data_IF_898251672982
#
_entry.id   IF_898251672982
#
_cell.length_a   1.000
_cell.length_b   1.000
_cell.length_c   1.000
_cell.angle_alpha   90.00
_cell.angle_beta   90.00
_cell.angle_gamma   90.00
#
_symmetry.space_group_name_H-M   'P 1'
#
loop_
_entity.id
_entity.type
_entity.pdbx_description
1 polymer ?
#
# COMPACT_ATOMS: atom_id res chain seq x y z
N UNK A 1 36.26 -19.23 -12.76
CA UNK A 1 35.00 -19.81 -12.45
C UNK A 1 34.60 -19.13 -10.64
N UNK A 2 33.57 -18.74 -10.40
CA UNK A 2 33.08 -18.42 -8.71
C UNK A 2 32.46 -19.86 -8.35
N UNK A 3 33.13 -20.38 -7.55
CA UNK A 3 32.50 -21.36 -6.47
C UNK A 3 31.22 -21.32 -6.33
N UNK A 4 30.21 -21.82 -6.85
CA UNK A 4 28.73 -21.77 -6.61
C UNK A 4 28.61 -23.16 -5.39
N UNK A 5 28.86 -22.71 -4.26
CA UNK A 5 28.92 -23.35 -3.08
C UNK A 5 27.29 -23.30 -2.85
N UNK A 6 26.21 -24.77 -3.04
CA UNK A 6 25.23 -24.33 -2.84
C UNK A 6 24.57 -23.85 -1.40
N UNK A 7 24.30 -22.64 -1.53
CA UNK A 7 23.50 -21.75 -0.66
C UNK A 7 23.28 -23.25 0.40
N UNK A 8 23.57 -23.22 1.87
CA UNK A 8 22.95 -23.81 2.98
C UNK A 8 21.57 -23.86 3.34
N UNK A 9 21.07 -24.76 3.44
CA UNK A 9 19.70 -24.60 4.01
C UNK A 9 19.71 -23.99 5.60
N UNK A 10 19.31 -22.75 5.59
CA UNK A 10 19.22 -22.28 7.06
C UNK A 10 18.57 -23.22 7.77
N UNK A 11 19.92 -23.43 8.47
CA UNK A 11 19.53 -24.18 9.97
C UNK A 11 18.21 -23.25 10.90
N UNK A 12 16.90 -24.12 11.14
CA UNK A 12 16.06 -23.52 11.68
C UNK A 12 16.77 -22.90 13.27
N UNK A 13 15.93 -21.62 13.42
CA UNK A 13 16.60 -21.01 14.34
C UNK A 13 15.81 -21.32 15.82
N UNK A 14 16.29 -21.39 17.15
CA UNK A 14 15.27 -21.69 18.06
C UNK A 14 14.55 -20.62 17.89
N UNK A 15 13.42 -20.94 18.43
CA UNK A 15 12.26 -19.77 18.68
C UNK A 15 12.43 -18.61 19.73
N UNK A 16 13.32 -18.31 20.44
CA UNK A 16 13.85 -17.75 21.43
C UNK A 16 14.36 -16.47 20.55
N UNK A 17 15.46 -16.81 19.58
CA UNK A 17 15.94 -16.01 18.99
C UNK A 17 15.24 -14.93 17.85
N UNK A 18 13.78 -15.59 17.45
CA UNK A 18 12.98 -14.71 17.08
C UNK A 18 12.65 -13.37 17.11
N UNK A 19 12.47 -12.83 18.03
CA UNK A 19 12.55 -11.64 18.26
C UNK A 19 13.27 -10.33 18.04
N UNK A 20 14.67 -10.99 18.72
CA UNK A 20 15.49 -10.19 17.94
C UNK A 20 15.64 -10.34 16.40
N UNK A 21 15.91 -12.04 15.65
CA UNK A 21 15.62 -11.65 14.24
C UNK A 21 14.97 -10.49 13.66
N UNK A 22 13.93 -10.87 14.28
CA UNK A 22 12.35 -9.60 13.36
C UNK A 22 13.12 -8.03 13.74
N UNK A 23 13.61 -7.92 14.64
CA UNK A 23 13.63 -6.56 15.14
C UNK A 23 15.24 -6.38 14.52
N UNK A 24 15.66 -7.02 13.64
CA UNK A 24 17.18 -6.91 13.21
C UNK A 24 17.04 -5.69 12.25
N UNK A 25 15.80 -5.53 11.19
CA UNK A 25 15.51 -4.52 10.20
C UNK A 25 14.05 -4.10 10.21
N UNK A 26 13.83 -2.69 9.96
CA UNK A 26 12.82 -2.13 10.03
C UNK A 26 11.25 -2.95 9.31
N UNK A 27 12.17 -3.19 7.94
CA UNK A 27 11.25 -4.17 7.00
C UNK A 27 11.04 -5.38 7.55
N UNK A 28 11.37 -6.29 8.06
CA UNK A 28 11.29 -7.75 8.06
C UNK A 28 10.25 -7.57 9.49
N UNK A 29 10.58 -6.76 10.56
CA UNK A 29 8.98 -6.82 11.32
C UNK A 29 7.77 -6.67 10.70
N UNK A 30 7.94 -5.05 10.10
CA UNK A 30 6.82 -4.25 9.41
C UNK A 30 6.21 -5.20 8.76
N UNK A 31 6.84 -5.97 7.54
CA UNK A 31 6.41 -6.59 6.36
C UNK A 31 5.92 -8.34 6.94
N UNK A 32 6.23 -8.54 7.80
CA UNK A 32 5.56 -9.81 8.33
C UNK A 32 4.32 -9.37 8.82
N UNK A 33 3.90 -7.90 9.86
CA UNK A 33 3.22 -7.57 10.35
C UNK A 33 2.04 -7.64 9.46
N UNK A 34 2.81 -6.68 8.31
CA UNK A 34 1.50 -6.01 6.84
C UNK A 34 1.18 -7.59 6.21
N UNK A 35 1.85 -8.51 6.23
CA UNK A 35 1.44 -9.54 5.53
C UNK A 35 0.22 -10.42 6.75
N UNK A 36 0.05 -10.18 7.84
CA UNK A 36 -0.15 -10.92 8.72
C UNK A 36 -1.95 -9.94 8.19
N UNK A 37 -1.71 -8.44 7.87
CA UNK A 37 -3.05 -7.70 8.05
C UNK A 37 -3.43 -8.16 6.50
N UNK A 38 -2.70 -8.19 5.49
CA UNK A 38 -3.19 -8.60 3.96
C UNK A 38 -4.18 -9.53 3.72
N UNK A 39 -3.97 -10.74 4.70
CA UNK A 39 -5.11 -11.68 4.89
C UNK A 39 -6.14 -11.42 5.41
N UNK A 40 -5.92 -11.23 7.20
CA UNK A 40 -6.64 -10.82 8.26
C UNK A 40 -7.93 -9.82 7.91
N UNK A 41 -7.46 -8.78 6.95
CA UNK A 41 -8.47 -7.63 6.42
C UNK A 41 -9.30 -8.00 5.57
N UNK A 42 -8.75 -8.79 4.05
CA UNK A 42 -9.50 -9.34 3.78
C UNK A 42 -10.35 -10.84 3.76
N UNK A 43 -9.71 -12.17 5.09
CA UNK A 43 -10.80 -12.66 5.74
C UNK A 43 -12.07 -11.89 6.28
N UNK A 44 -11.79 -11.35 6.90
CA UNK A 44 -12.70 -10.04 7.50
C UNK A 44 -13.99 -9.97 6.44
N UNK A 45 -13.30 -8.90 5.42
CA UNK A 45 -14.22 -8.35 4.16
C UNK A 45 -14.36 -9.60 3.35
N UNK A 46 -14.14 -10.77 3.27
CA UNK A 46 -14.88 -11.51 2.53
C UNK A 46 -15.81 -12.53 3.10
N UNK A 47 -15.81 -12.39 4.86
CA UNK A 47 -16.76 -12.80 5.39
C UNK A 47 -18.09 -12.25 5.27
N UNK A 48 -17.83 -10.56 5.51
CA UNK A 48 -18.44 -9.78 5.75
C UNK A 48 -19.66 -9.58 4.46
N UNK A 49 -18.81 -9.85 2.90
CA UNK A 49 -19.13 -9.63 1.70
C UNK A 49 -20.18 -10.82 1.71
N UNK A 50 -19.88 -11.95 2.36
CA UNK A 50 -20.79 -13.50 2.19
C UNK A 50 -21.76 -12.96 3.24
N UNK A 51 -22.12 -12.50 4.12
CA UNK A 51 -22.85 -12.40 4.84
C UNK A 51 -23.93 -11.18 4.17
N UNK A 52 -23.49 -9.64 3.36
CA UNK A 52 -24.18 -9.32 2.82
C UNK A 52 -24.89 -9.96 1.35
N UNK A 53 -24.14 -11.22 1.18
CA UNK A 53 -24.35 -12.01 -0.19
C UNK A 53 -25.49 -12.83 -0.04
N UNK A 54 -25.27 -13.71 1.37
CA UNK A 54 -25.67 -15.20 1.74
C UNK A 54 -26.91 -14.96 3.01
N UNK A 55 -26.59 -14.09 4.08
CA UNK A 55 -26.88 -14.10 5.03
C UNK A 55 -26.60 -15.39 6.02
N UNK A 56 -25.37 -14.98 6.40
CA UNK A 56 -24.33 -15.59 7.51
C UNK A 56 -25.31 -15.79 8.87
N UNK A 57 -25.69 -16.69 9.60
CA UNK A 57 -26.00 -16.44 11.09
C UNK A 57 -25.37 -16.12 11.83
N UNK A 58 -25.73 -15.67 13.17
CA UNK A 58 -24.73 -15.09 14.15
C UNK A 58 -23.33 -14.60 13.95
N UNK A 59 -23.07 -13.68 12.63
CA UNK A 59 -22.17 -12.89 12.08
C UNK A 59 -22.08 -12.12 12.99
N UNK A 60 -21.19 -11.44 13.45
CA UNK A 60 -21.26 -10.07 14.66
C UNK A 60 -21.09 -8.69 13.89
N UNK A 61 -21.87 -7.77 13.25
CA UNK A 61 -21.78 -6.56 12.90
C UNK A 61 -20.91 -5.21 13.14
N UNK A 62 -20.26 -4.76 12.72
CA UNK A 62 -19.15 -3.81 13.14
C UNK A 62 -20.19 -2.74 13.59
N UNK A 63 -19.72 -1.52 14.33
CA UNK A 63 -20.45 -0.62 15.15
C UNK A 63 -20.21 0.75 13.93
N UNK A 64 -19.81 0.50 12.97
CA UNK A 64 -19.32 1.65 12.06
C UNK A 64 -20.04 0.86 10.67
N UNK A 65 -20.09 1.64 9.84
CA UNK A 65 -20.33 1.14 8.04
C UNK A 65 -19.46 -0.10 7.56
N UNK A 66 -19.55 -1.37 6.90
CA UNK A 66 -18.51 -1.96 6.92
C UNK A 66 -17.53 -2.25 5.67
N UNK A 67 -18.11 -1.02 4.98
CA UNK A 67 -17.23 -0.26 3.76
C UNK A 67 -16.40 0.77 4.24
N UNK A 68 -16.53 1.19 5.01
CA UNK A 68 -15.59 2.62 6.01
C UNK A 68 -14.67 1.76 7.21
N UNK A 69 -15.21 0.84 7.34
CA UNK A 69 -14.13 -0.18 7.99
C UNK A 69 -13.30 -0.82 7.20
N UNK A 70 -13.55 -1.54 6.12
CA UNK A 70 -12.60 -1.85 5.07
C UNK A 70 -11.55 -0.72 4.61
N UNK A 71 -12.49 0.27 4.38
CA UNK A 71 -11.61 1.08 3.80
C UNK A 71 -10.31 1.41 4.68
N UNK A 72 -10.50 2.00 6.08
CA UNK A 72 -9.85 2.38 7.13
C UNK A 72 -8.47 1.34 7.46
N UNK A 73 -8.63 0.14 7.56
CA UNK A 73 -8.25 -1.11 8.04
C UNK A 73 -7.25 -1.21 6.33
N UNK A 74 -7.55 -1.26 5.41
CA UNK A 74 -6.74 -1.50 3.92
C UNK A 74 -5.59 0.13 4.24
N UNK A 75 -6.04 1.21 4.20
CA UNK A 75 -5.12 2.74 4.03
C UNK A 75 -4.38 3.03 5.14
N UNK A 76 -5.29 2.29 6.44
CA UNK A 76 -4.45 2.65 7.35
C UNK A 76 -4.08 2.05 8.78
N UNK A 77 -4.08 0.71 8.74
CA UNK A 77 -3.48 -0.41 8.96
C UNK A 77 -2.67 -1.31 8.38
N UNK A 78 -3.18 -2.02 7.24
CA UNK A 78 -2.37 -2.96 5.95
C UNK A 78 -1.48 -2.60 5.31
N UNK A 79 -1.60 -1.70 4.26
CA UNK A 79 -0.57 -0.81 3.71
C UNK A 79 0.37 -0.24 4.17
N UNK A 80 0.14 0.74 5.47
CA UNK A 80 1.15 1.19 6.16
C UNK A 80 2.02 0.70 6.97
N UNK A 81 1.93 -0.88 7.49
CA UNK A 81 2.64 -1.74 7.59
C UNK A 81 4.27 -1.58 6.84
N UNK A 82 3.95 -1.96 5.38
CA UNK A 82 4.47 -1.95 4.52
C UNK A 82 5.00 -1.04 3.94
N UNK A 83 4.42 0.29 4.13
CA UNK A 83 4.89 1.59 3.91
C UNK A 83 6.02 2.25 4.96
N UNK A 84 5.87 2.00 6.52
CA UNK A 84 6.83 2.29 7.47
C UNK A 84 8.13 1.24 7.46
N UNK A 85 7.98 -0.16 6.63
CA UNK A 85 8.91 -0.98 6.80
C UNK A 85 9.72 -0.41 5.69
N UNK A 86 9.23 -0.20 4.64
CA UNK A 86 9.97 0.04 3.63
C UNK A 86 10.50 1.75 3.60
N UNK A 87 10.18 2.63 4.52
CA UNK A 87 10.23 4.19 4.84
C UNK A 87 11.75 4.37 6.00
N UNK A 88 11.11 3.26 6.94
CA UNK A 88 12.27 3.20 7.72
C UNK A 88 13.38 2.80 8.19
N UNK A 89 13.20 2.18 6.75
CA UNK A 89 14.85 1.36 5.79
C UNK A 89 15.63 2.09 5.12
N UNK A 90 14.93 2.90 4.16
CA UNK A 90 15.52 3.72 2.95
C UNK A 90 15.29 5.26 3.60
N UNK A 91 14.62 6.07 4.10
CA UNK A 91 14.79 6.82 4.50
C UNK A 91 15.97 7.31 4.61
N UNK A 92 16.59 7.01 5.87
CA UNK A 92 18.11 7.72 6.10
C UNK A 92 19.28 7.19 5.21
N UNK A 93 18.60 6.53 4.33
CA UNK A 93 19.84 6.05 3.16
C UNK A 93 19.63 7.24 1.88
N UNK A 94 18.26 7.86 1.71
CA UNK A 94 17.99 9.02 0.67
C UNK A 94 18.72 10.17 1.54
N UNK A 95 19.23 10.55 2.59
CA UNK A 95 19.70 11.65 2.95
C UNK A 95 20.61 11.35 3.73
N UNK A 96 21.57 10.32 2.99
CA UNK A 96 22.81 10.27 3.71
C UNK A 96 23.17 10.35 5.43
N UNK A 97 21.52 9.18 6.12
CA UNK A 97 21.72 9.17 7.67
C UNK A 97 22.08 8.14 8.14
N UNK A 98 22.65 7.90 9.03
CA UNK A 98 22.56 6.69 9.87
C UNK A 98 21.14 5.90 9.76
N UNK A 99 21.55 3.89 9.95
CA UNK A 99 20.33 3.48 9.68
C UNK A 99 19.84 3.88 11.40
N UNK A 100 18.35 3.67 11.16
CA UNK A 100 17.44 4.18 12.63
C UNK A 100 17.90 2.51 13.79
N UNK A 101 18.09 3.16 14.90
CA UNK A 101 17.96 2.33 15.95
C UNK A 101 16.51 1.22 16.46
N UNK A 102 16.98 0.14 16.71
CA UNK A 102 15.89 -0.29 16.96
C UNK A 102 14.48 0.20 17.69
N UNK A 103 15.14 0.83 18.98
CA UNK A 103 13.81 1.60 19.98
C UNK A 103 13.06 3.18 18.76
N UNK A 104 13.97 3.07 17.97
CA UNK A 104 12.88 4.04 17.10
C UNK A 104 11.60 3.56 15.85
N UNK A 105 11.96 2.24 15.82
CA UNK A 105 10.82 1.48 14.57
C UNK A 105 9.85 0.30 15.29
N UNK A 106 10.45 -0.32 16.59
CA UNK A 106 10.06 -1.22 17.14
C UNK A 106 8.90 -1.13 17.57
N UNK A 107 8.53 0.54 18.66
CA UNK A 107 7.67 0.82 18.97
C UNK A 107 6.79 1.29 18.03
N UNK A 108 7.12 1.24 16.33
CA UNK A 108 5.99 1.84 15.37
C UNK A 108 5.65 0.66 14.66
N UNK A 109 5.95 -0.45 14.84
CA UNK A 109 5.35 -1.28 14.46
C UNK A 109 4.36 -1.98 15.62
N UNK A 110 4.82 -2.02 16.95
CA UNK A 110 4.15 -2.10 17.75
C UNK A 110 2.53 -1.34 17.66
N UNK A 111 3.06 -0.11 17.69
CA UNK A 111 1.74 0.65 17.62
C UNK A 111 1.05 0.49 16.93
N UNK A 112 1.34 0.51 15.47
CA UNK A 112 0.39 0.44 13.98
C UNK A 112 -0.32 -1.22 13.73
N UNK A 113 0.79 -2.19 14.04
CA UNK A 113 0.06 -3.67 14.00
C UNK A 113 -1.07 -3.95 15.31
N UNK A 114 -0.34 -3.34 16.62
CA UNK A 114 -1.15 -3.88 17.78
C UNK A 114 -3.03 -2.74 17.83
N UNK A 115 -2.73 -1.92 17.05
CA UNK A 115 -3.77 -1.21 16.98
C UNK A 115 -4.96 -1.49 15.98
N UNK A 116 -3.94 -1.92 15.03
CA UNK A 116 -4.76 -2.87 13.61
C UNK A 116 -5.23 -4.15 14.08
N UNK A 117 -4.48 -5.06 15.01
CA UNK A 117 -5.17 -5.75 15.36
C UNK A 117 -6.71 -5.90 16.13
N UNK A 118 -6.12 -4.60 17.52
CA UNK A 118 -7.38 -4.02 18.28
C UNK A 118 -8.51 -3.67 17.44
N UNK A 119 -8.29 -2.70 16.13
CA UNK A 119 -9.66 -2.51 15.93
C UNK A 119 -9.79 -3.32 14.75
N UNK A 120 -9.38 -4.51 14.20
CA UNK A 120 -10.25 -5.41 13.24
C UNK A 120 -10.89 -6.58 14.54
N UNK A 121 -10.52 -6.85 15.71
CA UNK A 121 -11.11 -7.41 17.02
C UNK A 121 -12.43 -6.29 17.00
N UNK A 122 -12.28 -5.14 17.25
CA UNK A 122 -13.12 -4.06 17.25
C UNK A 122 -14.89 -4.07 16.72
N UNK A 123 -13.92 -4.52 15.45
CA UNK A 123 -15.52 -4.86 14.66
C UNK A 123 -16.37 -6.23 14.50
N UNK A 124 -16.12 -6.90 15.43
CA UNK A 124 -16.59 -8.05 15.69
C UNK A 124 -17.86 -7.61 17.06
N UNK A 125 -18.44 -6.09 17.17
CA UNK A 125 -19.17 -5.56 17.59
C UNK A 125 -18.39 -5.12 18.87
N UNK A 126 -17.54 -4.77 19.04
CA UNK A 126 -16.80 -4.34 20.32
C UNK A 126 -16.54 -3.11 19.77
N UNK A 127 -16.99 -1.77 19.76
CA UNK A 127 -16.70 -0.44 19.85
C UNK A 127 -15.53 0.44 20.64
N UNK A 128 -15.39 -0.01 22.02
CA UNK A 128 -14.52 0.68 22.74
C UNK A 128 -13.29 0.02 21.92
N UNK A 129 -13.03 -1.29 21.55
CA UNK A 129 -11.80 -1.99 21.07
C UNK A 129 -11.40 -1.40 20.07
N UNK A 130 -12.48 -1.25 18.66
CA UNK A 130 -12.33 -0.36 17.41
C UNK A 130 -12.04 1.38 18.28
N UNK A 131 -11.94 1.80 19.29
CA UNK A 131 -11.80 3.35 19.26
C UNK A 131 -10.45 2.87 19.69
N UNK A 132 -10.08 1.94 20.71
CA UNK A 132 -8.90 1.74 21.08
C UNK A 132 -7.37 1.50 20.15
N UNK A 133 -8.01 0.82 19.40
CA UNK A 133 -7.26 0.03 18.24
C UNK A 133 -6.96 1.21 17.22
N UNK A 134 -7.35 2.15 16.96
CA UNK A 134 -7.52 3.53 16.09
C UNK A 134 -6.69 4.49 16.78
N UNK A 135 -6.80 4.73 18.14
CA UNK A 135 -5.76 5.09 19.23
C UNK A 135 -4.24 4.84 18.94
N UNK A 136 -4.34 3.44 20.12
CA UNK A 136 -2.88 2.88 19.47
C UNK A 136 -2.27 3.10 18.26
N UNK A 137 -3.17 2.99 17.12
CA UNK A 137 -2.45 3.29 15.51
C UNK A 137 -2.25 4.72 15.77
N UNK A 138 -2.97 6.22 16.12
CA UNK A 138 -2.23 6.97 15.98
C UNK A 138 -0.53 7.23 16.40
N UNK A 139 -0.70 6.30 17.99
CA UNK A 139 0.47 6.66 18.43
C UNK A 139 1.83 5.81 17.68
N UNK A 140 1.58 4.73 16.79
CA UNK A 140 2.15 4.11 16.07
C UNK A 140 2.87 5.23 14.76
N UNK A 141 1.83 6.08 14.31
CA UNK A 141 1.70 6.81 13.33
C UNK A 141 2.16 8.29 13.35
N UNK A 142 2.44 8.40 14.79
CA UNK A 142 3.06 9.99 15.33
C UNK A 142 4.87 9.26 15.91
N UNK A 143 4.81 8.64 16.19
CA UNK A 143 6.29 7.79 16.40
C UNK A 143 7.37 7.59 15.03
N UNK A 144 6.43 7.62 14.29
CA UNK A 144 6.94 6.90 12.80
C UNK A 144 7.35 8.48 12.31
N UNK A 145 6.37 9.15 11.99
CA UNK A 145 6.21 10.52 11.95
C UNK A 145 7.49 11.12 12.51
N UNK A 146 7.85 11.47 14.15
CA UNK A 146 9.02 11.79 15.00
C UNK A 146 10.07 11.50 14.42
N UNK A 147 10.13 10.08 13.70
CA UNK A 147 11.66 9.31 13.67
C UNK A 147 11.70 9.98 11.93
N UNK A 148 10.77 9.79 10.96
CA UNK A 148 11.46 10.39 10.04
C UNK A 148 11.91 12.00 9.68
N UNK A 149 11.24 12.75 10.80
CA UNK A 149 11.34 14.37 10.56
C UNK A 149 12.36 14.03 11.24
N UNK A 150 12.78 13.92 12.36
CA UNK A 150 14.37 13.83 13.46
C UNK A 150 15.64 13.70 12.26
N UNK A 151 15.52 12.41 11.11
CA UNK A 151 16.02 12.01 10.20
C UNK A 151 16.51 13.22 8.83
N UNK A 152 15.41 13.93 8.66
CA UNK A 152 15.31 14.77 7.77
C UNK A 152 15.79 16.37 8.32
N UNK A 153 15.41 16.67 9.29
CA UNK A 153 16.29 17.78 10.09
C UNK A 153 17.55 17.55 10.49
N UNK A 154 18.19 16.50 10.39
CA UNK A 154 19.39 15.97 10.81
C UNK A 154 20.76 16.09 9.19
N UNK A 155 19.42 15.99 8.74
CA UNK A 155 20.38 16.09 7.10
C UNK A 155 20.25 17.60 6.61
N UNK A 156 21.49 18.08 6.29
CA UNK A 156 21.92 19.32 5.04
C UNK A 156 21.44 19.10 3.60
N UNK A 157 20.77 17.73 3.66
CA UNK A 157 20.86 17.82 2.16
C UNK A 157 19.18 17.65 1.65
N UNK A 158 18.28 18.85 1.36
CA UNK A 158 17.15 19.01 0.72
C UNK A 158 17.25 17.77 -0.60
N UNK A 159 16.23 16.94 0.08
CA UNK A 159 15.47 15.99 -1.15
C UNK A 159 13.63 15.83 -1.10
N UNK A 160 13.70 16.07 -2.23
CA UNK A 160 11.98 16.43 -2.53
C UNK A 160 11.02 15.15 -2.31
N UNK A 161 12.02 13.78 -2.92
CA UNK A 161 11.38 12.60 -2.35
C UNK A 161 10.97 12.43 -1.25
N UNK A 162 11.85 12.83 0.25
CA UNK A 162 12.15 12.48 1.74
C UNK A 162 10.42 13.53 2.01
N UNK A 163 10.58 14.79 1.34
CA UNK A 163 9.85 15.89 2.17
C UNK A 163 8.38 15.13 1.25
N UNK A 164 8.47 14.86 0.28
CA UNK A 164 6.77 14.26 -0.61
C UNK A 164 6.70 13.39 0.55
N UNK A 165 7.15 12.49 0.71
CA UNK A 165 7.17 11.00 2.25
C UNK A 165 6.26 11.76 3.61
N UNK A 166 7.07 12.52 3.86
CA UNK A 166 6.84 13.36 5.23
C UNK A 166 5.51 14.11 5.36
N UNK A 167 4.85 14.85 4.20
CA UNK A 167 3.81 15.79 4.14
C UNK A 167 2.74 14.59 3.90
N UNK A 168 3.13 13.79 2.67
CA UNK A 168 1.92 12.27 2.79
C UNK A 168 1.76 11.68 4.04
N UNK A 169 2.87 11.36 5.00
CA UNK A 169 2.43 11.19 6.28
C UNK A 169 1.75 12.21 7.29
N UNK A 170 1.79 12.89 6.88
CA UNK A 170 1.48 14.32 7.83
C UNK A 170 -0.26 14.17 7.57
N UNK A 171 -0.57 14.31 6.48
CA UNK A 171 -1.96 14.12 5.94
C UNK A 171 -2.15 13.00 6.09
N UNK A 172 -1.62 11.81 5.70
CA UNK A 172 -2.04 10.19 6.18
C UNK A 172 -2.45 10.69 8.39
N UNK A 173 -1.87 10.90 9.01
CA UNK A 173 -1.69 11.19 10.05
C UNK A 173 -3.16 12.25 10.92
N UNK A 174 -3.12 13.11 9.71
CA UNK A 174 -4.10 14.36 9.87
C UNK A 174 -5.94 13.23 9.51
N UNK A 175 -5.77 12.82 8.71
CA UNK A 175 -6.91 11.16 8.05
C UNK A 175 -7.35 10.34 9.50
N UNK A 176 -5.99 10.01 10.42
CA UNK A 176 -6.32 9.35 11.29
C UNK A 176 -7.05 9.88 12.59
N UNK A 177 -6.44 11.34 12.51
CA UNK A 177 -7.46 12.00 13.65
C UNK A 177 -8.51 12.56 13.22
N UNK A 178 -9.24 12.62 12.22
CA UNK A 178 -10.63 12.84 11.60
C UNK A 178 -11.30 11.80 11.70
N UNK A 179 -10.82 10.35 11.46
CA UNK A 179 -11.43 9.03 11.61
C UNK A 179 -12.00 9.00 12.96
N UNK A 180 -10.94 9.11 14.26
CA UNK A 180 -11.04 9.20 15.68
C UNK A 180 -11.95 10.30 15.92
N UNK A 181 -12.09 11.54 15.41
CA UNK A 181 -13.49 12.33 15.75
C UNK A 181 -14.50 11.84 15.42
N UNK A 182 -14.50 11.40 14.24
CA UNK A 182 -15.99 10.52 13.97
C UNK A 182 -16.16 9.36 14.82
N UNK A 183 -15.32 8.25 15.21
CA UNK A 183 -15.56 7.08 16.22
C UNK A 183 -16.09 7.94 18.11
N UNK A 184 -15.58 8.93 18.06
CA UNK A 184 -15.74 9.66 19.40
C UNK A 184 -16.98 10.57 19.48
N UNK A 185 -17.61 10.54 18.24
CA UNK A 185 -19.09 11.42 17.59
C UNK A 185 -19.44 12.57 16.65
N UNK A 186 -18.04 12.52 16.23
CA UNK A 186 -18.07 13.92 15.20
C UNK A 186 -18.67 13.59 13.94
N UNK A 187 -19.02 14.16 12.93
CA UNK A 187 -19.91 13.72 11.91
C UNK A 187 -19.32 12.98 11.13
N UNK A 188 -20.47 12.31 10.04
CA UNK A 188 -19.93 11.31 9.43
C UNK A 188 -18.84 12.01 8.37
N UNK A 189 -18.93 13.32 7.50
CA UNK A 189 -17.83 14.60 7.30
C UNK A 189 -16.20 13.94 7.53
N UNK A 190 -16.28 13.57 8.53
CA UNK A 190 -15.26 13.28 9.02
C UNK A 190 -14.58 11.88 9.03
N UNK A 191 -15.31 11.05 9.13
CA UNK A 191 -14.83 9.65 8.49
C UNK A 191 -14.61 9.15 7.00
N UNK A 192 -15.33 10.25 6.08
CA UNK A 192 -15.41 10.46 4.74
C UNK A 192 -13.88 11.84 3.96
N UNK A 193 -13.95 12.28 5.19
CA UNK A 193 -12.50 12.64 4.54
C UNK A 193 -11.27 12.55 5.27
N UNK A 194 -11.28 11.44 6.14
CA UNK A 194 -10.40 10.85 5.85
C UNK A 194 -10.07 9.43 4.99
N UNK A 195 -10.85 8.86 4.85
CA UNK A 195 -10.95 8.17 3.61
C UNK A 195 -10.38 8.33 2.64
N UNK A 196 -10.90 9.67 2.59
CA UNK A 196 -10.22 10.49 0.84
C UNK A 196 -8.62 11.19 1.26
N UNK A 197 -8.34 11.79 2.04
CA UNK A 197 -6.44 12.16 2.71
C UNK A 197 -6.20 10.49 2.91
N UNK A 198 -6.42 9.14 2.97
CA UNK A 198 -5.68 8.39 3.32
C UNK A 198 -5.40 7.77 1.76
N UNK A 199 -6.45 7.91 1.00
CA UNK A 199 -6.59 7.19 -0.94
C UNK A 199 -5.17 8.62 -1.02
N UNK A 200 -5.90 9.82 -1.46
CA UNK A 200 -4.72 10.72 -2.08
C UNK A 200 -4.06 11.56 -1.60
N UNK A 201 -4.63 11.85 -0.49
CA UNK A 201 -2.85 12.74 0.51
C UNK A 201 -1.92 11.75 1.00
N UNK A 202 -2.09 10.40 1.21
CA UNK A 202 -1.41 9.35 1.90
C UNK A 202 -0.61 8.53 0.99
N UNK A 203 -1.59 7.43 0.67
CA UNK A 203 -0.98 6.10 0.04
C UNK A 203 -0.93 6.51 -1.51
N UNK A 204 -1.51 7.34 -2.68
CA UNK A 204 -1.43 6.98 -3.59
C UNK A 204 -0.14 8.48 -3.26
N UNK A 205 0.33 9.64 -3.12
CA UNK A 205 1.90 10.19 -2.86
C UNK A 205 3.00 9.35 -2.63
N UNK A 206 2.40 8.72 -1.18
CA UNK A 206 4.11 7.55 -0.55
C UNK A 206 4.07 6.66 -2.33
N UNK A 207 3.28 5.95 -3.02
CA UNK A 207 3.34 5.25 -3.76
C UNK A 207 4.07 5.67 -5.16
N UNK A 208 3.15 6.98 -5.72
CA UNK A 208 4.26 7.73 -6.74
C UNK A 208 5.42 7.90 -6.36
N UNK A 209 5.45 8.89 -5.21
CA UNK A 209 6.95 9.35 -4.70
C UNK A 209 8.16 8.48 -4.80
N UNK A 210 7.69 6.73 -4.31
CA UNK A 210 8.26 5.56 -3.94
C UNK A 210 9.22 5.06 -5.61
N UNK A 211 8.18 5.38 -6.41
CA UNK A 211 8.11 4.72 -7.90
C UNK A 211 8.83 5.76 -8.58
N UNK A 212 8.49 6.75 -8.45
CA UNK A 212 9.33 8.18 -8.99
C UNK A 212 10.43 8.53 -9.01
N UNK A 213 10.97 7.41 -7.45
CA UNK A 213 12.44 7.43 -7.53
C UNK A 213 12.89 6.46 -8.22
N UNK A 214 12.28 5.33 -7.56
CA UNK A 214 12.97 3.55 -7.89
C UNK A 214 13.12 3.05 -8.93
N UNK A 215 11.85 3.26 -9.67
CA UNK A 215 11.65 2.49 -11.45
C UNK A 215 12.63 3.29 -11.89
N UNK A 216 12.50 4.49 -12.49
CA UNK A 216 13.91 4.88 -13.12
C UNK A 216 15.23 4.62 -12.64
N UNK A 217 15.71 4.38 -11.65
CA UNK A 217 16.52 4.03 -10.97
C UNK A 217 16.91 2.44 -10.78
N UNK A 218 16.07 1.76 -10.76
CA UNK A 218 16.30 0.51 -11.40
C UNK A 218 16.71 0.33 -12.50
N UNK A 219 15.82 0.48 -13.73
CA UNK A 219 16.07 0.99 -15.08
C UNK A 219 17.28 0.52 -15.31
N UNK A 220 17.92 1.96 -14.94
CA UNK A 220 19.10 2.60 -14.86
C UNK A 220 20.55 1.36 -14.18
N UNK A 221 20.07 0.92 -13.48
CA UNK A 221 21.13 -0.56 -13.10
C UNK A 221 21.30 -1.53 -13.66
N UNK A 222 20.11 -1.61 -14.23
CA UNK A 222 20.01 -2.97 -15.34
C UNK A 222 20.20 -2.75 -17.22
N UNK A 223 19.90 -1.45 -17.55
CA UNK A 223 20.05 -1.29 -19.00
C UNK A 223 21.23 -0.16 -18.89
N UNK A 224 22.41 -0.70 -19.97
CA UNK A 224 23.32 -0.06 -20.18
C UNK A 224 22.55 1.41 -20.82
N UNK A 225 23.45 2.38 -20.81
CA UNK A 225 23.02 3.68 -21.74
C UNK A 225 21.63 4.52 -21.49
N UNK A 226 20.76 3.61 -20.53
CA UNK A 226 19.51 4.01 -20.35
C UNK A 226 19.41 5.73 -19.33
N UNK A 227 19.02 6.36 -20.11
CA UNK A 227 19.30 8.23 -18.94
C UNK A 227 17.54 7.83 -18.28
N UNK A 228 18.19 7.85 -17.27
CA UNK A 228 17.26 8.45 -15.68
C UNK A 228 16.62 9.37 -15.65
N UNK A 229 15.28 9.27 -16.29
CA UNK A 229 14.03 10.50 -15.92
C UNK A 229 13.53 10.54 -14.93
N UNK A 230 13.47 11.37 -14.27
CA UNK A 230 12.43 12.01 -13.06
C UNK A 230 12.74 13.24 -13.19
N UNK A 231 11.64 14.15 -13.74
CA UNK A 231 11.65 15.97 -13.92
C UNK A 231 11.22 15.93 -12.51
N UNK A 232 11.76 16.93 -12.24
CA UNK A 232 11.31 17.94 -10.85
C UNK A 232 10.18 18.49 -10.96
N UNK A 233 9.12 18.68 -11.80
CA UNK A 233 8.18 19.19 -11.94
C UNK A 233 6.58 18.39 -11.10
N UNK A 234 7.33 17.24 -11.95
CA UNK A 234 5.87 15.67 -11.73
C UNK A 234 5.41 15.85 -10.53
N UNK A 235 6.42 15.79 -8.85
CA UNK A 235 5.88 16.14 -7.64
C UNK A 235 4.96 16.75 -7.58
N UNK A 236 5.08 18.17 -7.54
CA UNK A 236 4.60 19.78 -7.46
C UNK A 236 3.41 19.67 -7.97
N UNK A 237 3.35 19.00 -9.17
CA UNK A 237 2.11 18.94 -9.95
C UNK A 237 1.31 17.69 -9.26
N UNK A 238 1.57 17.01 -9.27
CA UNK A 238 1.30 15.74 -8.99
C UNK A 238 0.39 15.72 -7.43
N UNK A 239 1.31 16.63 -6.66
CA UNK A 239 0.61 16.72 -5.58
C UNK A 239 -0.50 18.40 -5.43
N UNK A 240 -0.15 18.97 -6.11
CA UNK A 240 -1.46 19.98 -6.81
C UNK A 240 -2.82 19.59 -7.08
N UNK A 241 -2.49 18.49 -7.93
CA UNK A 241 -3.90 17.82 -8.71
C UNK A 241 -4.58 17.17 -7.52
N UNK A 242 -3.55 16.07 -6.58
CA UNK A 242 -4.57 15.12 -6.05
C UNK A 242 -4.65 15.85 -4.58
N UNK A 243 -4.06 16.82 -4.37
CA UNK A 243 -5.07 17.61 -3.37
C UNK A 243 -6.25 18.23 -3.97
N UNK A 244 -6.27 18.95 -4.92
CA UNK A 244 -7.46 19.15 -5.63
C UNK A 244 -8.62 18.22 -5.85
N UNK A 245 -8.47 17.27 -6.23
CA UNK A 245 -9.11 16.24 -6.58
C UNK A 245 -9.54 15.70 -5.03
N UNK A 246 -9.14 15.65 -3.87
CA UNK A 246 -9.34 15.26 -2.84
C UNK A 246 -10.21 16.15 -1.92
N UNK A 247 -10.26 17.73 -2.60
CA UNK A 247 -11.24 18.66 -1.56
C UNK A 247 -12.28 18.38 -2.48
N UNK A 248 -11.93 18.58 -4.40
CA UNK A 248 -13.43 18.77 -4.80
C UNK A 248 -14.32 17.22 -4.71
N UNK A 249 -13.72 16.56 -3.99
CA UNK A 249 -14.51 14.64 -3.66
C UNK A 249 -15.12 15.34 -2.51
N UNK A 250 -14.18 15.80 -1.62
CA UNK A 250 -15.13 16.07 -0.03
C UNK A 250 -15.91 16.96 -0.18
N UNK A 251 -15.92 17.88 -1.11
CA UNK A 251 -17.07 18.81 -1.11
C UNK A 251 -18.14 18.29 -1.99
N UNK A 252 -18.08 17.33 -2.51
CA UNK A 252 -18.97 16.81 -3.09
C UNK A 252 -19.23 17.23 -4.67
N UNK A 253 -18.34 18.46 -4.74
CA UNK A 253 -18.31 18.72 -6.46
C UNK A 253 -18.15 17.49 -7.62
N UNK A 254 -19.32 16.95 -7.53
CA UNK A 254 -18.94 15.92 -8.96
C UNK A 254 -19.20 16.79 -10.15
N UNK A 255 -18.92 16.17 -11.02
CA UNK A 255 -19.09 16.51 -12.36
C UNK A 255 -17.99 17.45 -12.83
N UNK A 256 -16.87 17.79 -12.00
CA UNK A 256 -16.05 18.46 -12.18
C UNK A 256 -14.66 18.11 -11.68
N UNK A 257 -14.73 16.61 -11.60
CA UNK A 257 -13.38 16.08 -11.24
C UNK A 257 -12.86 15.86 -12.46
N UNK A 258 -13.12 15.37 -13.21
CA UNK A 258 -12.70 15.38 -14.48
C UNK A 258 -11.67 16.19 -15.24
N UNK A 259 -12.15 17.66 -14.69
CA UNK A 259 -10.82 18.34 -14.70
C UNK A 259 -9.74 18.31 -14.17
N UNK A 260 -9.76 17.56 -12.88
CA UNK A 260 -8.39 17.37 -12.37
C UNK A 260 -7.31 15.77 -12.79
N UNK A 261 -8.58 14.70 -12.77
CA UNK A 261 -7.92 13.43 -13.41
C UNK A 261 -7.84 13.12 -14.81
N UNK A 262 -8.20 13.98 -15.55
CA UNK A 262 -7.93 14.30 -16.80
C UNK A 262 -6.26 14.07 -16.84
N UNK A 263 -5.90 15.51 -16.66
CA UNK A 263 -4.33 15.93 -16.45
C UNK A 263 -3.54 14.90 -15.57
N UNK A 264 -4.00 14.03 -14.36
CA UNK A 264 -3.21 13.16 -13.40
C UNK A 264 -3.44 12.04 -14.28
N UNK A 265 -4.27 11.49 -15.27
CA UNK A 265 -4.20 10.51 -15.83
C UNK A 265 -3.01 10.67 -16.98
N UNK A 266 -2.85 11.50 -17.82
CA UNK A 266 -1.99 12.42 -18.73
C UNK A 266 -0.78 12.40 -17.92
N UNK A 267 -0.53 12.61 -16.77
CA UNK A 267 1.17 12.86 -15.85
C UNK A 267 1.34 11.61 -15.75
N UNK A 268 0.66 10.70 -15.13
CA UNK A 268 0.86 9.07 -14.94
C UNK A 268 1.39 8.65 -16.06
N UNK A 269 0.18 8.40 -17.33
CA UNK A 269 0.46 7.96 -18.83
C UNK A 269 1.71 8.68 -19.13
N UNK A 270 2.14 9.83 -18.83
CA UNK A 270 3.65 10.38 -19.49
C UNK A 270 4.83 9.33 -18.88
N UNK A 271 5.07 9.40 -17.32
CA UNK A 271 5.42 8.54 -16.67
C UNK A 271 5.66 7.16 -17.14
N UNK A 272 4.59 6.45 -17.32
CA UNK A 272 4.53 5.10 -17.90
C UNK A 272 5.45 5.24 -19.13
N UNK A 273 4.71 6.00 -19.91
CA UNK A 273 5.70 5.93 -21.31
C UNK A 273 7.41 6.45 -21.09
N UNK A 274 7.38 7.30 -20.28
CA UNK A 274 8.67 7.95 -20.06
C UNK A 274 9.84 7.04 -19.37
N UNK A 275 9.37 5.96 -18.95
CA UNK A 275 10.42 4.91 -18.38
C UNK A 275 10.53 3.63 -19.00
N UNK A 276 9.75 3.90 -20.35
CA UNK A 276 10.37 2.92 -21.84
C UNK A 276 10.16 1.59 -21.37
N UNK A 277 9.30 1.00 -20.69
CA UNK A 277 8.82 -0.54 -20.47
C UNK A 277 9.42 -1.36 -21.57
N UNK A 278 8.85 -0.94 -23.03
CA UNK A 278 9.55 -1.51 -23.39
C UNK A 278 10.94 -2.51 -24.09
N UNK A 279 11.93 -1.04 -23.34
CA UNK A 279 13.51 -1.49 -22.98
C UNK A 279 13.51 -2.21 -21.83
N UNK A 280 12.74 -2.08 -20.21
CA UNK A 280 13.04 -2.40 -19.33
C UNK A 280 11.94 -3.57 -18.65
N UNK A 281 11.69 -4.61 -19.74
CA UNK A 281 11.47 -5.73 -18.84
C UNK A 281 11.73 -6.88 -18.14
N UNK A 282 12.80 -6.71 -18.26
CA UNK A 282 14.08 -7.94 -17.19
C UNK A 282 14.88 -7.09 -16.67
N UNK A 283 15.23 -7.71 -14.99
CA UNK A 283 14.64 -8.84 -14.84
C UNK A 283 12.59 -9.07 -14.45
N UNK A 284 12.24 -9.95 -14.57
CA UNK A 284 10.56 -9.61 -13.99
C UNK A 284 10.24 -8.96 -13.14
N UNK A 285 11.09 -8.59 -12.09
CA UNK A 285 10.48 -7.85 -10.76
C UNK A 285 10.40 -5.84 -11.42
N UNK A 286 11.16 -6.03 -12.18
CA UNK A 286 11.23 -4.97 -13.25
C UNK A 286 9.58 -4.48 -14.16
N UNK A 287 9.73 -5.71 -14.76
CA UNK A 287 8.35 -5.72 -15.52
C UNK A 287 7.19 -5.85 -14.93
N UNK A 288 6.94 -6.23 -13.55
CA UNK A 288 6.20 -5.96 -12.62
C UNK A 288 5.75 -4.85 -12.00
N UNK A 289 6.87 -4.29 -11.64
CA UNK A 289 6.64 -2.93 -11.80
C UNK A 289 6.10 -1.96 -12.53
N UNK A 290 6.36 -2.15 -14.08
CA UNK A 290 6.17 -1.43 -14.85
C UNK A 290 4.14 -1.65 -15.10
N UNK A 291 4.51 -3.31 -15.11
CA UNK A 291 2.64 -3.49 -14.97
C UNK A 291 2.02 -3.08 -14.02
N UNK A 292 2.30 -2.96 -13.12
CA UNK A 292 1.33 -2.53 -11.91
C UNK A 292 1.27 -0.93 -12.31
N UNK A 293 2.42 -0.01 -12.63
CA UNK A 293 2.34 1.16 -12.80
C UNK A 293 1.28 1.89 -13.69
N UNK A 294 0.84 0.81 -14.91
CA UNK A 294 0.14 1.19 -15.88
C UNK A 294 -1.66 1.40 -14.88
N UNK A 295 -1.75 0.34 -14.09
CA UNK A 295 -3.25 0.64 -13.52
C UNK A 295 -3.38 2.15 -12.84
N UNK A 296 -2.18 2.77 -12.71
CA UNK A 296 -2.75 4.11 -11.70
C UNK A 296 -3.16 4.88 -13.00
N UNK A 297 -2.68 5.18 -14.62
CA UNK A 297 -2.92 6.12 -15.39
C UNK A 297 -4.58 5.96 -16.07
N UNK A 298 -4.50 4.14 -15.80
CA UNK A 298 -5.98 3.52 -16.13
C UNK A 298 -6.86 4.04 -14.90
N UNK A 299 -6.99 4.19 -13.92
CA UNK A 299 -7.29 4.58 -12.69
C UNK A 299 -7.86 5.92 -12.90
N UNK A 300 -6.98 6.70 -13.01
CA UNK A 300 -7.35 8.29 -13.38
C UNK A 300 -8.35 7.84 -15.01
N UNK A 301 -7.81 7.42 -15.68
CA UNK A 301 -8.87 7.32 -16.98
C UNK A 301 -10.24 6.96 -16.44
N UNK A 302 -10.61 5.26 -15.57
CA UNK A 302 -11.31 5.44 -15.28
C UNK A 302 -12.42 6.31 -14.30
N UNK A 303 -11.76 7.15 -13.44
CA UNK A 303 -12.55 8.25 -12.57
C UNK A 303 -12.89 9.30 -13.76
N UNK A 304 -12.37 9.67 -14.66
CA UNK A 304 -12.40 10.99 -15.39
C UNK A 304 -13.88 10.50 -16.60
N UNK A 305 -13.66 9.42 -16.93
CA UNK A 305 -15.00 8.84 -17.63
C UNK A 305 -16.22 8.49 -16.72
N UNK A 306 -16.15 8.22 -15.14
CA UNK A 306 -17.71 8.24 -14.33
C UNK A 306 -17.54 9.70 -14.26
N UNK A 307 -16.96 10.46 -14.03
CA UNK A 307 -17.25 12.13 -13.92
C UNK A 307 -17.95 12.81 -14.76
N UNK A 308 -17.29 12.25 -16.00
CA UNK A 308 -18.03 12.65 -17.67
C UNK A 308 -19.28 12.25 -17.47
N UNK A 309 -19.52 11.24 -17.56
CA UNK A 309 -20.63 10.33 -17.56
C UNK A 309 -21.42 10.98 -16.26
N UNK A 310 -20.97 11.18 -15.35
CA UNK A 310 -21.60 11.96 -13.77
C UNK A 310 -22.23 13.24 -14.59
N UNK A 311 -21.40 14.36 -14.90
CA UNK A 311 -22.01 15.34 -15.68
C UNK A 311 -22.60 15.76 -16.96
N UNK A 312 -22.67 14.48 -17.54
CA UNK A 312 -23.52 14.58 -18.92
C UNK A 312 -24.89 13.88 -18.74
N UNK A 313 -25.19 12.66 -18.03
CA UNK A 313 -26.41 12.12 -17.55
C UNK A 313 -26.71 11.86 -16.16
N UNK A 314 -26.26 12.54 -14.96
CA UNK A 314 -26.21 12.31 -13.54
C UNK A 314 -25.90 10.43 -12.98
N UNK A 315 -25.46 9.97 -14.27
CA UNK A 315 -25.62 8.31 -13.17
C UNK A 315 -24.27 7.70 -13.25
N UNK A 316 -24.18 6.77 -11.84
CA UNK A 316 -22.76 6.75 -11.58
C UNK A 316 -22.67 5.01 -11.96
N UNK A 317 -22.19 4.85 -12.89
CA UNK A 317 -22.11 3.61 -13.28
C UNK A 317 -21.05 2.78 -13.27
N UNK A 318 -19.73 3.05 -13.22
CA UNK A 318 -18.42 2.58 -12.63
C UNK A 318 -18.32 2.57 -11.53
N UNK A 319 -19.64 2.82 -10.08
CA UNK A 319 -18.99 3.16 -8.90
C UNK A 319 -18.07 3.57 -8.52
N UNK A 320 -17.26 2.40 -7.37
CA UNK A 320 -15.99 2.04 -7.06
C UNK A 320 -14.97 1.33 -7.46
N UNK A 321 -15.16 0.88 -9.13
CA UNK A 321 -14.36 0.42 -10.07
C UNK A 321 -13.11 1.37 -9.74
N UNK A 322 -13.09 2.53 -10.19
CA UNK A 322 -12.16 3.04 -10.56
C UNK A 322 -10.77 3.43 -9.08
N UNK A 323 -11.60 3.26 -7.88
CA UNK A 323 -10.77 3.14 -6.82
C UNK A 323 -10.32 1.65 -6.40
N UNK A 324 -10.79 0.78 -7.06
CA UNK A 324 -10.15 -0.83 -6.90
C UNK A 324 -9.18 -0.80 -7.60
N UNK A 325 -9.09 -0.03 -9.52
CA UNK A 325 -8.05 -0.38 -10.14
C UNK A 325 -7.12 0.67 -9.68
N UNK A 326 -7.26 1.81 -8.95
CA UNK A 326 -5.86 1.89 -8.21
C UNK A 326 -6.09 1.19 -6.72
N UNK A 327 -6.56 0.39 -6.12
CA UNK A 327 -6.37 -0.52 -5.05
C UNK A 327 -5.76 -1.45 -4.92
N UNK A 328 -6.36 -1.97 -6.20
CA UNK A 328 -6.27 -3.61 -6.64
C UNK A 328 -4.48 -3.59 -7.04
N UNK A 329 -5.08 -2.98 -8.68
CA UNK A 329 -4.69 -3.08 -9.63
C UNK A 329 -3.15 -2.04 -9.36
N UNK A 330 -2.63 -1.47 -9.45
CA UNK A 330 -1.81 -0.53 -8.81
C UNK A 330 -1.21 -1.00 -7.21
N UNK A 331 -1.61 -0.69 -6.30
CA UNK A 331 -1.05 -0.59 -5.19
C UNK A 331 -1.11 -1.70 -4.31
N UNK A 332 -1.88 -2.88 -4.84
CA UNK A 332 -1.70 -4.43 -4.52
C UNK A 332 -1.08 -4.74 -5.08
N UNK A 333 -0.77 -5.04 -6.59
CA UNK A 333 0.67 -5.22 -7.54
C UNK A 333 1.63 -4.75 -7.15
N UNK A 334 1.72 -3.57 -7.36
CA UNK A 334 3.03 -2.58 -6.92
C UNK A 334 3.70 -3.14 -5.58
N UNK A 335 2.72 -3.69 -4.53
CA UNK A 335 3.27 -3.99 -3.23
C UNK A 335 3.57 -5.27 -3.18
N UNK A 336 3.15 -6.06 -4.29
CA UNK A 336 4.01 -7.65 -4.85
C UNK A 336 5.46 -7.43 -4.99
N UNK A 337 5.37 -6.54 -6.36
CA UNK A 337 6.73 -5.75 -6.71
C UNK A 337 7.76 -5.79 -5.97
N UNK A 338 7.19 -4.37 -4.85
CA UNK A 338 8.43 -4.00 -4.53
C UNK A 338 8.73 -4.72 -2.95
N UNK A 339 7.68 -5.40 -2.58
CA UNK A 339 8.08 -6.36 -0.75
C UNK A 339 8.82 -7.35 -1.53
N UNK A 340 8.48 -8.22 -2.45
CA UNK A 340 9.34 -9.22 -3.07
C UNK A 340 10.81 -8.86 -3.52
N UNK A 341 10.86 -7.22 -3.84
CA UNK A 341 12.24 -7.10 -4.14
C UNK A 341 13.07 -6.62 -2.98
N UNK A 342 12.31 -5.93 -2.48
CA UNK A 342 12.99 -5.38 -0.87
C UNK A 342 13.53 -7.16 0.28
N UNK A 343 12.44 -7.61 -0.26
CA UNK A 343 12.88 -9.20 0.99
C UNK A 343 13.92 -10.12 0.13
N UNK A 344 13.97 -10.06 -1.43
CA UNK A 344 15.07 -10.60 -1.56
C UNK A 344 16.42 -10.21 -1.78
N UNK A 345 16.23 -8.84 -2.08
CA UNK A 345 17.92 -8.03 -1.72
C UNK A 345 18.24 -8.05 -0.87
N UNK A 346 17.64 -7.63 0.41
CA UNK A 346 17.66 -7.79 1.77
C UNK A 346 17.50 -9.29 2.66
N UNK A 347 17.76 -10.10 2.02
CA UNK A 347 17.82 -11.46 2.33
C UNK A 347 19.11 -12.58 1.78
N UNK A 348 19.90 -11.78 0.64
CA UNK A 348 20.82 -12.47 0.29
C UNK A 348 20.46 -13.20 -1.28
N UNK A 349 19.60 -13.18 -1.33
CA UNK A 349 18.87 -13.51 -2.40
C UNK A 349 18.60 -12.96 -3.97
N UNK A 350 18.57 -13.69 -4.91
CA UNK A 350 18.53 -13.28 -6.28
C UNK A 350 17.60 -12.01 -6.40
N UNK A 351 17.64 -11.22 -7.59
CA UNK A 351 16.29 -10.01 -7.29
C UNK A 351 15.07 -10.48 -8.52
N UNK A 352 15.13 -11.78 -8.72
CA UNK A 352 13.88 -12.05 -9.75
C UNK A 352 12.47 -12.58 -9.04
N UNK A 353 11.84 -12.41 -9.97
CA UNK A 353 10.81 -12.88 -9.61
C UNK A 353 10.34 -14.28 -9.95
N UNK A 354 10.03 -15.15 -8.27
CA UNK A 354 9.61 -16.03 -8.00
C UNK A 354 8.32 -16.61 -8.72
N UNK A 355 8.07 -17.91 -9.17
CA UNK A 355 6.46 -18.78 -9.31
C UNK A 355 5.78 -18.41 -8.40
N UNK A 356 5.95 -18.28 -7.26
CA UNK A 356 4.85 -17.71 -6.37
C UNK A 356 4.70 -16.37 -6.34
N UNK A 357 5.76 -15.33 -6.81
CA UNK A 357 5.26 -13.95 -6.69
C UNK A 357 4.98 -13.93 -7.99
N UNK A 358 4.81 -14.35 -9.28
CA UNK A 358 4.68 -14.66 -10.50
C UNK A 358 2.83 -14.78 -10.30
N UNK A 359 2.99 -16.12 -9.75
CA UNK A 359 1.33 -16.63 -9.43
C UNK A 359 0.32 -15.15 -8.44
N UNK A 360 0.65 -14.83 -7.43
CA UNK A 360 0.47 -13.70 -6.87
C UNK A 360 -0.09 -12.55 -7.44
N UNK A 361 1.25 -12.33 -8.48
CA UNK A 361 0.63 -10.94 -9.54
C UNK A 361 -0.53 -11.45 -10.73
N UNK A 362 -0.01 -12.40 -10.93
CA UNK A 362 -1.22 -12.94 -12.04
C UNK A 362 -2.69 -13.24 -11.49
N UNK A 363 -3.10 -13.48 -10.55
CA UNK A 363 -4.22 -13.79 -9.95
C UNK A 363 -4.66 -12.44 -9.58
N UNK A 364 -3.83 -11.50 -9.16
CA UNK A 364 -4.72 -9.79 -8.74
C UNK A 364 -5.00 -9.24 -10.28
N UNK A 365 -4.23 -9.89 -10.58
CA UNK A 365 -4.94 -8.64 -12.02
C UNK A 365 -6.52 -9.69 -12.57
N UNK A 366 -6.50 -10.91 -12.17
CA UNK A 366 -7.82 -11.44 -12.40
C UNK A 366 -8.95 -11.01 -11.08
N UNK A 367 -8.42 -11.01 -9.95
CA UNK A 367 -9.29 -10.11 -9.11
C UNK A 367 -9.86 -8.90 -9.17
N UNK A 368 -8.51 -7.45 -9.46
CA UNK A 368 -8.86 -6.10 -10.08
C UNK A 368 -9.94 -6.02 -10.91
N UNK A 369 -10.00 -7.47 -12.23
CA UNK A 369 -10.99 -7.08 -12.95
C UNK A 369 -12.19 -8.21 -12.86
N UNK A 370 -12.10 -8.67 -11.88
CA UNK A 370 -13.68 -9.26 -11.33
C UNK A 370 -14.28 -8.33 -10.42
N UNK A 371 -13.29 -7.31 -9.57
CA UNK A 371 -13.50 -6.56 -9.05
C UNK A 371 -14.35 -5.19 -9.71
N UNK A 372 -14.08 -4.69 -10.73
CA UNK A 372 -13.96 -4.00 -11.91
C UNK A 372 -15.87 -4.75 -12.24
N UNK A 373 -15.76 -5.76 -12.97
CA UNK A 373 -17.07 -6.33 -13.20
C UNK A 373 -18.05 -6.33 -12.22
N UNK A 374 -17.71 -6.31 -11.20
CA UNK A 374 -19.03 -6.00 -10.00
C UNK A 374 -19.68 -4.62 -9.95
N UNK A 375 -19.19 -3.88 -10.72
CA UNK A 375 -19.89 -2.36 -10.77
C UNK A 375 -20.71 -2.72 -12.00
N UNK A 376 -20.24 -3.47 -13.03
CA UNK A 376 -21.25 -3.04 -14.07
C UNK A 376 -22.47 -4.25 -14.07
N UNK A 377 -23.44 -4.41 -13.11
CA UNK A 377 -24.25 -5.06 -13.00
C UNK A 377 -24.04 -6.35 -13.19
N UNK A 378 -25.49 -7.16 -12.48
CA UNK A 378 -25.38 -8.50 -12.48
C UNK A 378 -25.96 -8.46 -11.37
N UNK A 379 -25.18 -9.78 -10.98
CA UNK A 379 -25.13 -10.33 -9.40
C UNK A 379 -23.71 -9.55 -8.64
N UNK A 380 -23.78 -8.05 -8.60
CA UNK A 380 -22.87 -7.78 -7.81
C UNK A 380 -22.40 -7.77 -6.45
N UNK A 381 -23.17 -8.35 -5.68
CA UNK A 381 -22.18 -9.01 -4.15
C UNK A 381 -21.77 -10.42 -4.29
N UNK A 382 -22.42 -11.24 -5.62
CA UNK A 382 -21.49 -12.24 -5.67
C UNK A 382 -19.99 -11.77 -6.56
N UNK A 383 -20.20 -11.29 -7.65
CA UNK A 383 -18.57 -10.69 -8.22
C UNK A 383 -17.47 -10.09 -6.92
N UNK A 384 -18.45 -9.56 -5.86
CA UNK A 384 -17.62 -8.55 -4.49
C UNK A 384 -17.18 -9.86 -3.75
N UNK A 385 -17.57 -11.33 -3.34
CA UNK A 385 -17.20 -12.25 -2.64
C UNK A 385 -16.20 -13.11 -3.64
N UNK A 386 -16.15 -13.29 -4.71
CA UNK A 386 -15.63 -13.81 -5.86
C UNK A 386 -14.10 -13.19 -5.65
N UNK A 387 -14.05 -11.73 -5.57
CA UNK A 387 -13.01 -11.02 -6.04
C UNK A 387 -12.83 -11.15 -4.36
N UNK A 388 -12.93 -11.08 -3.30
CA UNK A 388 -12.68 -11.21 -2.32
C UNK A 388 -11.84 -12.41 -1.72
N UNK A 389 -12.50 -13.65 -1.96
CA UNK A 389 -11.74 -14.66 -1.85
C UNK A 389 -10.67 -15.32 -2.90
N UNK A 390 -11.24 -14.18 -4.17
CA UNK A 390 -9.45 -14.12 -5.04
C UNK A 390 -8.50 -13.47 -4.66
N UNK A 391 -8.72 -12.63 -3.78
CA UNK A 391 -7.66 -11.98 -3.23
C UNK A 391 -6.45 -13.22 -2.29
N UNK A 392 -7.92 -13.45 -1.24
CA UNK A 392 -6.64 -14.36 -0.63
C UNK A 392 -6.19 -15.84 -0.58
N UNK A 393 -7.03 -16.45 -1.89
CA UNK A 393 -6.10 -16.89 -2.73
C UNK A 393 -4.65 -16.66 -3.53
N UNK A 394 -4.65 -15.45 -4.09
CA UNK A 394 -3.70 -14.97 -4.89
C UNK A 394 -2.25 -14.45 -3.67
N UNK A 395 -2.76 -13.98 -2.50
CA UNK A 395 -1.82 -13.58 -1.40
C UNK A 395 -1.30 -14.66 -0.60
N UNK A 396 -1.87 -15.53 -0.72
CA UNK A 396 -1.95 -16.63 1.19
C UNK A 396 -0.16 -17.50 0.30
N UNK A 397 0.06 -17.91 -0.92
CA UNK A 397 1.39 -18.89 -1.24
C UNK A 397 2.53 -17.50 -1.37
N UNK A 398 2.15 -16.00 -1.63
CA UNK A 398 2.82 -15.17 -1.54
C UNK A 398 3.58 -14.73 0.20
N UNK A 399 2.69 -14.35 0.80
CA UNK A 399 2.22 -14.20 2.16
C UNK A 399 3.41 -15.59 2.86
N UNK A 400 2.90 -16.98 2.97
CA UNK A 400 3.36 -18.18 3.36
C UNK A 400 5.28 -17.90 3.06
N UNK A 401 5.36 -17.25 1.55
CA UNK A 401 6.92 -18.00 1.15
C UNK A 401 7.61 -16.76 1.69
N UNK A 402 7.11 -15.65 1.55
CA UNK A 402 7.62 -14.30 2.45
C UNK A 402 7.93 -14.33 4.29
N UNK A 403 7.31 -15.04 4.90
CA UNK A 403 6.93 -14.63 5.77
C UNK A 403 8.18 -16.08 6.45
N UNK A 404 8.19 -17.06 5.82
CA UNK A 404 9.61 -17.88 6.05
C UNK A 404 10.79 -17.15 5.34
N UNK A 405 10.83 -16.26 4.54
CA UNK A 405 12.35 -15.43 4.16
C UNK A 405 12.31 -14.70 5.51
N UNK A 406 11.19 -14.05 6.36
CA UNK A 406 12.03 -13.35 7.54
C UNK A 406 11.50 -14.09 8.64
N UNK A 407 11.65 -15.01 8.90
CA UNK A 407 11.61 -15.70 10.09
C UNK A 407 12.50 -16.69 10.18
N UNK A 408 13.65 -16.85 8.80
CA UNK A 408 14.69 -17.50 8.11
C UNK A 408 15.86 -16.38 8.51
N UNK A 409 17.17 -17.04 9.08
CA UNK A 409 18.37 -16.22 8.58
C UNK A 409 18.67 -15.91 7.55
N UNK A 410 19.54 -14.71 6.88
CA UNK A 410 19.85 -14.22 5.45
C UNK A 410 20.82 -15.59 4.95
N UNK A 411 20.34 -15.77 3.57
CA UNK A 411 21.12 -16.79 2.81
C UNK A 411 22.60 -16.66 2.54
N UNK A 412 23.26 -15.44 2.52
CA UNK A 412 24.45 -15.07 2.14
C UNK A 412 24.99 -14.95 4.02
N UNK A 413 24.41 -14.78 5.16
CA UNK A 413 25.35 -15.36 6.24
C UNK A 413 25.52 -14.10 7.05
N UNK A 414 25.47 -13.04 6.20
CA UNK A 414 25.62 -12.13 6.79
C UNK A 414 24.32 -11.60 7.96
N UNK A 415 24.70 -10.35 9.42
CA UNK A 415 24.03 -10.25 10.19
C UNK A 415 22.44 -9.75 9.59
N UNK A 416 21.39 -10.19 10.04
CA UNK A 416 19.68 -10.28 9.99
C UNK A 416 19.01 -11.28 9.44
#
# INVERSE_FOLDING_TARGET
MRDFRKPATPEPLPLAQLPALLASAPHRLLFLAGSIAVLLSMAWWAVELSWMRFGLPHWPQPSIPPGWAHAMLMQYGMFPLFMFGFLLTVFPRWLNQPALPRWRYVPVAGGVFGGYVLATLGLLGLPWLLRLGFIVMLGGYLLGMLSLLTVYRASEQRNDHALSCLLALALGTAGLIAFLAYLFGGPGACAMLAIRLGTFGWLLPIFFTVVHRMLPFFSGNVLAGYRVRRPRWSLPLVWTLLLAHALLEWRGVRGWLWAVDVPLALVFGWHAWAWQPWKAMRPGVLAVLHLAFAWLPLAFVLYAVQDVIFASSGQFVLGRAPLHALGIGFFGSMLVAMVTRVTQGHSGRLLQMGAVAWLCFGLLQLVVLLRIRAELGGDMYLWLVIAAYGWLVAFLPWVLRSAWIWLTPRLDGKPG
#
